data_IF_115856654169
#
_entry.id   IF_115856654169
#
_cell.length_a   1.000
_cell.length_b   1.000
_cell.length_c   1.000
_cell.angle_alpha   90.00
_cell.angle_beta   90.00
_cell.angle_gamma   90.00
#
_symmetry.space_group_name_H-M   'P 1'
#
loop_
_entity.id
_entity.type
_entity.pdbx_description
1 polymer ?
#
# COMPACT_ATOMS: atom_id res chain seq x y z
N UNK A 1 -12.74 3.78 24.38
CA UNK A 1 -12.34 3.10 22.62
C UNK A 1 -12.49 3.73 21.28
N UNK A 2 -11.59 4.70 20.93
CA UNK A 2 -11.36 5.61 20.07
C UNK A 2 -11.31 3.99 18.78
N UNK A 3 -12.39 4.24 18.23
CA UNK A 3 -13.18 3.91 16.76
C UNK A 3 -12.15 4.48 15.94
N UNK A 4 -11.09 3.59 14.90
CA UNK A 4 -9.73 3.98 14.24
C UNK A 4 -10.78 3.83 12.81
N UNK A 5 -11.23 5.14 12.56
CA UNK A 5 -11.78 4.83 11.11
C UNK A 5 -11.03 4.88 9.63
N UNK A 6 -9.80 4.12 10.71
CA UNK A 6 -8.54 4.25 9.57
C UNK A 6 -8.79 2.32 8.64
N UNK A 7 -8.83 2.66 7.43
CA UNK A 7 -9.02 1.14 6.76
C UNK A 7 -7.45 1.44 5.72
N UNK A 8 -7.12 -0.06 4.76
CA UNK A 8 -6.55 -0.53 3.95
C UNK A 8 -7.19 -0.41 2.72
N UNK A 9 -7.00 0.48 1.48
CA UNK A 9 -7.38 0.16 0.27
C UNK A 9 -6.15 -0.81 -0.11
N UNK A 10 -6.98 -1.41 -1.00
CA UNK A 10 -6.05 -2.37 -2.20
C UNK A 10 -6.27 -1.99 -3.67
N UNK A 11 -5.20 -1.29 -3.92
CA UNK A 11 -5.06 -0.76 -5.65
C UNK A 11 -4.96 -1.24 -6.51
N UNK A 12 -4.93 -2.40 -6.25
CA UNK A 12 -4.73 -3.60 -7.11
C UNK A 12 -5.39 -4.16 -6.99
N UNK A 13 -6.46 -4.69 -6.22
CA UNK A 13 -8.16 -5.14 -6.54
C UNK A 13 -8.99 -3.40 -6.71
N UNK A 14 -8.73 -2.78 -6.62
CA UNK A 14 -10.10 -1.42 -6.08
C UNK A 14 -9.74 -0.75 -7.67
N UNK A 15 -8.92 -0.78 -8.34
CA UNK A 15 -8.74 0.13 -9.35
C UNK A 15 -8.70 -1.01 -10.23
N UNK A 16 -9.25 -0.20 -12.01
CA UNK A 16 -8.91 -0.46 -13.07
C UNK A 16 -7.42 -1.04 -13.56
N UNK A 17 -7.20 -2.23 -13.98
CA UNK A 17 -5.32 -2.26 -14.38
C UNK A 17 -4.81 -1.36 -15.13
N UNK A 18 -5.83 -0.88 -16.24
CA UNK A 18 -5.49 0.14 -17.02
C UNK A 18 -5.34 1.67 -16.72
N UNK A 19 -5.01 1.77 -15.53
CA UNK A 19 -5.14 2.68 -14.73
C UNK A 19 -3.50 2.82 -14.20
N UNK A 20 -2.44 3.69 -14.57
CA UNK A 20 -1.27 3.57 -14.25
C UNK A 20 -1.36 4.25 -12.54
N UNK A 21 -0.60 3.54 -11.88
CA UNK A 21 -0.05 4.56 -10.63
C UNK A 21 0.59 4.93 -11.12
N UNK A 22 1.22 6.62 -11.01
CA UNK A 22 2.03 7.24 -11.43
C UNK A 22 3.26 7.54 -9.92
N UNK A 23 4.45 7.33 -9.90
CA UNK A 23 5.42 7.90 -9.12
C UNK A 23 5.10 9.01 -8.56
N UNK A 24 4.03 10.47 -9.77
CA UNK A 24 4.03 11.60 -9.31
C UNK A 24 2.58 11.74 -8.12
N UNK A 25 1.78 10.34 -8.12
CA UNK A 25 0.99 10.33 -7.38
C UNK A 25 1.45 9.62 -5.84
N UNK A 26 2.47 9.81 -5.57
CA UNK A 26 3.28 8.94 -4.58
C UNK A 26 3.95 9.95 -3.89
N UNK A 27 3.98 11.33 -4.17
CA UNK A 27 4.93 12.29 -4.47
C UNK A 27 4.56 12.88 -2.68
N UNK A 28 4.93 12.87 -1.73
CA UNK A 28 4.95 13.24 -0.30
C UNK A 28 4.61 12.18 0.29
N UNK A 29 4.19 10.91 -0.13
CA UNK A 29 3.52 9.97 1.04
C UNK A 29 4.98 9.39 1.28
N UNK A 30 4.40 8.13 2.23
CA UNK A 30 5.66 7.23 3.14
C UNK A 30 5.49 5.95 1.95
N UNK A 31 6.51 5.51 1.82
CA UNK A 31 6.53 4.57 0.61
C UNK A 31 7.40 3.09 1.64
N UNK A 32 6.67 2.13 1.67
CA UNK A 32 7.61 1.03 2.16
C UNK A 32 7.00 -0.09 1.20
N UNK A 33 8.68 -0.68 0.87
CA UNK A 33 8.40 -2.18 -0.32
C UNK A 33 8.82 -3.20 0.96
N UNK A 34 7.41 -4.35 0.64
CA UNK A 34 7.69 -5.65 1.39
C UNK A 34 8.02 -6.76 0.84
N UNK A 35 9.51 -7.27 0.66
CA UNK A 35 9.97 -8.69 -0.22
C UNK A 35 8.79 -9.63 0.58
N UNK A 36 8.95 -10.32 -0.96
CA UNK A 36 8.44 -11.72 -0.46
C UNK A 36 8.88 -12.60 0.99
N UNK A 37 8.15 -13.37 1.72
CA UNK A 37 8.69 -13.51 3.14
C UNK A 37 9.06 -12.46 4.14
N UNK A 38 9.06 -11.29 3.76
CA UNK A 38 9.25 -10.86 5.09
C UNK A 38 8.15 -10.40 6.16
N UNK A 39 8.59 -10.56 7.40
CA UNK A 39 7.43 -10.35 8.50
C UNK A 39 8.23 -9.11 8.87
N UNK A 40 6.48 -8.04 8.76
CA UNK A 40 6.40 -7.08 9.07
C UNK A 40 5.56 -6.79 10.25
N UNK A 41 5.54 -5.91 10.94
CA UNK A 41 4.83 -5.20 12.21
C UNK A 41 3.44 -4.94 11.04
N UNK A 42 2.40 -5.10 11.78
CA UNK A 42 0.84 -3.96 11.34
C UNK A 42 0.92 -2.62 11.78
N UNK A 43 1.93 -2.02 11.78
CA UNK A 43 1.66 -0.72 12.23
C UNK A 43 1.18 0.18 11.50
N UNK A 44 0.14 0.47 11.91
CA UNK A 44 -0.73 2.04 10.46
C UNK A 44 0.01 3.53 10.51
N UNK A 45 -0.01 3.82 8.97
CA UNK A 45 0.71 5.30 9.28
C UNK A 45 0.29 5.69 7.93
N UNK A 46 -0.94 6.85 8.27
CA UNK A 46 -2.02 7.21 7.76
C UNK A 46 -1.25 7.75 6.37
N UNK A 47 -1.48 7.54 5.10
CA UNK A 47 -1.00 7.96 3.77
C UNK A 47 -0.30 6.86 3.46
N UNK A 48 -0.18 6.26 4.02
CA UNK A 48 1.39 4.94 3.30
C UNK A 48 1.27 4.31 2.57
N UNK A 49 2.18 4.24 1.54
CA UNK A 49 1.65 3.04 0.42
C UNK A 49 2.90 1.99 0.79
N UNK A 50 2.47 0.92 0.85
CA UNK A 50 2.97 -0.18 0.76
C UNK A 50 3.14 -1.13 -0.26
N UNK A 51 3.94 -1.32 -1.04
CA UNK A 51 4.77 -2.09 -2.49
C UNK A 51 4.87 -3.62 -1.75
N UNK A 52 4.45 -4.71 -2.35
CA UNK A 52 4.20 -5.63 -2.03
C UNK A 52 4.91 -6.97 -2.89
N UNK A 53 5.94 -7.27 -2.60
CA UNK A 53 6.53 -7.89 -4.15
C UNK A 53 6.36 -9.46 -4.02
N UNK A 54 6.61 -10.12 -5.36
CA UNK A 54 6.07 -11.57 -5.04
C UNK A 54 7.62 -12.11 -5.03
N UNK A 55 7.96 -13.95 -5.70
CA UNK A 55 9.06 -13.89 -5.35
C UNK A 55 10.31 -13.74 -6.50
N UNK A 56 9.58 -13.52 -7.32
CA UNK A 56 10.56 -13.05 -8.23
C UNK A 56 10.57 -11.62 -8.30
N UNK A 57 10.64 -10.53 -7.45
CA UNK A 57 11.07 -9.41 -7.13
C UNK A 57 9.39 -8.24 -7.87
N UNK A 58 9.05 -8.82 -8.37
CA UNK A 58 7.74 -8.15 -9.03
C UNK A 58 6.25 -7.55 -7.98
N UNK A 59 6.39 -6.31 -8.28
CA UNK A 59 4.96 -5.63 -7.81
C UNK A 59 3.77 -6.87 -7.87
N UNK A 60 3.43 -7.79 -7.17
CA UNK A 60 1.95 -8.24 -6.42
C UNK A 60 1.14 -7.38 -6.40
N UNK A 61 1.51 -6.65 -5.09
CA UNK A 61 0.37 -6.01 -5.16
C UNK A 61 0.75 -4.38 -4.39
N UNK A 62 0.00 -3.46 -4.13
CA UNK A 62 0.16 -1.89 -3.86
C UNK A 62 -1.16 -1.49 -3.15
N UNK A 63 -0.74 -1.17 -1.73
CA UNK A 63 -1.98 -0.69 -0.78
C UNK A 63 -1.69 0.90 -0.18
N UNK A 64 -2.96 0.92 0.36
CA UNK A 64 -2.72 2.86 0.85
C UNK A 64 -3.66 2.68 1.81
N UNK A 65 -2.81 3.23 3.18
CA UNK A 65 -3.37 2.74 4.49
C UNK A 65 -3.87 4.65 4.19
N UNK A 66 -5.41 4.44 4.60
CA UNK A 66 -6.25 5.76 4.83
C UNK A 66 -7.33 5.99 5.86
N UNK A 67 -6.90 7.09 6.59
CA UNK A 67 -7.98 7.24 7.65
C UNK A 67 -9.15 8.56 6.48
N UNK A 68 -10.28 8.22 7.03
CA UNK A 68 -11.64 9.10 6.70
C UNK A 68 -12.61 9.49 7.93
#
# INVERSE_FOLDING_TARGET
MMQNNCRTWNLTSDLPRSLPLTLRDLTGRRVRVVPFGALITQDFVAGRVTIFLNQAGLVRDVVVENCG
#
